data_IF_754891434262
#
_entry.id   IF_754891434262
#
_cell.length_a   1.000
_cell.length_b   1.000
_cell.length_c   1.000
_cell.angle_alpha   90.00
_cell.angle_beta   90.00
_cell.angle_gamma   90.00
#
_symmetry.space_group_name_H-M   'P 1'
#
loop_
_entity.id
_entity.type
_entity.pdbx_description
1 polymer ?
#
# COMPACT_ATOMS: atom_id res chain seq x y z
N UNK A 1 -2.88 9.31 -15.75
CA UNK A 1 -1.99 10.38 -14.62
C UNK A 1 -1.05 8.87 -13.80
N UNK A 2 0.20 9.20 -14.32
CA UNK A 2 0.63 7.95 -13.47
C UNK A 2 1.21 8.05 -12.64
N UNK A 3 1.09 7.45 -10.98
CA UNK A 3 1.48 7.97 -10.17
C UNK A 3 2.62 7.97 -9.45
N UNK A 4 3.38 9.13 -8.70
CA UNK A 4 4.47 8.73 -8.86
C UNK A 4 4.75 7.44 -7.81
N UNK A 5 5.44 6.40 -8.67
CA UNK A 5 5.88 5.13 -7.68
C UNK A 5 6.49 5.60 -6.20
N UNK A 6 7.60 6.53 -6.84
CA UNK A 6 8.96 6.74 -5.90
C UNK A 6 8.28 7.27 -4.56
N UNK A 7 7.12 8.29 -4.55
CA UNK A 7 6.74 9.07 -3.00
C UNK A 7 5.78 7.74 -2.66
N UNK A 8 4.87 6.91 -3.06
CA UNK A 8 4.02 5.72 -2.28
C UNK A 8 5.40 4.75 -1.87
N UNK A 9 6.48 4.35 -2.35
CA UNK A 9 7.46 4.12 -1.91
C UNK A 9 7.96 4.46 -0.27
N UNK A 10 7.85 5.80 -0.29
CA UNK A 10 8.68 6.38 0.61
C UNK A 10 7.57 6.45 1.47
N UNK A 11 6.21 6.46 1.38
CA UNK A 11 4.86 6.28 2.17
C UNK A 11 5.05 4.94 2.72
N UNK A 12 5.33 3.93 2.00
CA UNK A 12 5.07 2.45 2.37
C UNK A 12 6.02 2.20 3.79
N UNK A 13 7.66 2.96 3.09
CA UNK A 13 8.46 2.67 4.20
C UNK A 13 8.22 2.89 5.65
N UNK A 14 7.53 4.43 5.75
CA UNK A 14 7.21 5.04 6.83
C UNK A 14 5.93 4.10 7.34
N UNK A 15 4.99 3.44 6.58
CA UNK A 15 3.81 2.88 7.02
C UNK A 15 4.57 1.79 8.02
N UNK A 16 5.69 0.78 7.48
CA UNK A 16 6.59 -0.41 7.48
C UNK A 16 7.36 0.08 9.54
N UNK A 17 7.66 1.21 9.26
CA UNK A 17 8.13 1.62 10.78
C UNK A 17 6.78 1.91 11.45
N UNK A 18 5.72 2.19 11.47
CA UNK A 18 4.66 1.70 11.97
C UNK A 18 3.87 3.64 12.10
N UNK A 19 4.51 4.54 11.04
CA UNK A 19 4.03 5.54 10.70
C UNK A 19 2.53 5.68 9.92
N UNK A 20 1.66 4.89 10.51
CA UNK A 20 0.44 5.22 9.50
C UNK A 20 -0.63 6.28 9.93
N UNK A 21 -0.18 7.01 10.94
CA UNK A 21 -1.27 8.53 10.76
C UNK A 21 -0.95 9.28 10.06
N UNK A 22 0.14 9.31 9.23
CA UNK A 22 0.03 9.89 7.92
C UNK A 22 -0.33 10.08 6.83
N UNK A 23 -0.80 9.02 6.91
CA UNK A 23 -1.24 8.38 5.08
C UNK A 23 -2.90 8.42 5.27
N UNK A 24 -3.12 8.73 4.07
CA UNK A 24 -4.19 8.30 3.14
C UNK A 24 -5.31 7.45 3.67
N UNK A 25 -6.45 7.31 3.83
CA UNK A 25 -7.16 5.50 3.84
C UNK A 25 -6.61 4.62 2.80
N UNK A 26 -6.38 5.21 1.22
CA UNK A 26 -6.18 4.76 0.32
C UNK A 26 -5.21 4.02 0.00
N UNK A 27 -3.92 5.02 0.56
CA UNK A 27 -2.52 4.79 1.05
C UNK A 27 -2.05 3.96 1.93
N UNK A 28 -2.99 3.40 3.16
CA UNK A 28 -3.03 2.60 4.56
C UNK A 28 -3.32 0.98 3.54
N UNK A 29 -4.65 0.94 2.67
CA UNK A 29 -5.06 0.42 2.01
C UNK A 29 -4.10 -0.17 0.74
N UNK A 30 -3.31 0.26 0.32
CA UNK A 30 -2.04 0.12 -0.50
C UNK A 30 -0.64 -0.50 0.21
N UNK A 31 -0.81 -0.25 1.78
CA UNK A 31 0.59 -0.18 2.27
C UNK A 31 0.05 -2.04 2.82
N UNK A 32 -1.16 -2.03 3.55
CA UNK A 32 -1.51 -3.52 3.48
C UNK A 32 -1.46 -4.33 2.51
N UNK A 33 -1.89 -4.13 1.35
CA UNK A 33 -1.82 -4.88 0.25
C UNK A 33 -0.04 -5.11 -0.07
N UNK A 34 0.70 -4.31 -0.21
CA UNK A 34 1.69 -4.31 -0.35
C UNK A 34 2.96 -4.80 0.43
N UNK A 35 2.97 -4.44 1.83
CA UNK A 35 3.53 -5.14 2.93
C UNK A 35 3.02 -6.27 3.41
N UNK A 36 1.86 -7.13 2.88
CA UNK A 36 1.03 -8.22 3.28
C UNK A 36 0.48 -8.29 4.58
N UNK A 37 0.05 -7.03 4.87
CA UNK A 37 -0.48 -6.90 6.47
C UNK A 37 -2.84 -6.63 6.04
N UNK A 38 -2.78 -8.60 6.24
CA UNK A 38 -4.38 -7.93 6.02
C UNK A 38 -5.63 -7.76 7.12
N UNK A 39 -4.18 -7.44 8.63
CA UNK A 39 -5.22 -7.23 10.11
C UNK A 39 -5.14 -5.40 10.21
N UNK A 40 -4.53 -4.67 9.03
CA UNK A 40 -4.78 -3.36 8.85
C UNK A 40 -5.76 -3.16 7.58
N UNK A 41 -6.51 -4.36 7.03
CA UNK A 41 -7.39 -4.10 5.79
C UNK A 41 -8.88 -4.54 6.86
N UNK A 42 -8.68 -5.61 8.05
CA UNK A 42 -9.39 -5.79 8.77
C UNK A 42 -10.34 -4.69 9.79
N UNK A 43 -8.84 -4.04 10.16
CA UNK A 43 -9.13 -2.91 11.33
C UNK A 43 -9.80 -1.90 10.86
N UNK A 44 -9.68 -1.54 8.86
CA UNK A 44 -10.26 -0.51 8.64
C UNK A 44 -11.49 -1.06 8.21
N UNK A 45 -12.21 -2.29 8.37
CA UNK A 45 -13.44 -2.81 8.31
C UNK A 45 -13.60 -3.07 6.33
N UNK A 46 -12.39 -3.48 5.93
CA UNK A 46 -12.04 -3.70 4.52
C UNK A 46 -11.81 -5.19 4.35
N UNK A 47 -12.63 -5.92 3.36
CA UNK A 47 -11.77 -7.58 2.86
C UNK A 47 -11.02 -6.73 1.42
N UNK A 48 -9.88 -7.79 1.22
CA UNK A 48 -8.78 -7.71 0.08
C UNK A 48 -9.39 -7.23 -1.20
N UNK A 49 -10.75 -7.55 -1.53
CA UNK A 49 -11.77 -7.45 -2.84
C UNK A 49 -11.97 -6.15 -2.76
N UNK A 50 -12.83 -5.31 -1.42
CA UNK A 50 -13.61 -4.16 -1.41
C UNK A 50 -12.02 -3.02 -1.18
N UNK A 51 -10.75 -3.33 -0.27
CA UNK A 51 -9.46 -2.29 -0.80
C UNK A 51 -8.93 -2.58 -1.84
N UNK A 52 -8.73 -3.53 -3.22
CA UNK A 52 -8.89 -3.19 -4.58
C UNK A 52 -9.58 -2.67 -5.22
N UNK A 53 -11.01 -2.70 -4.98
CA UNK A 53 -12.23 -1.62 -5.77
C UNK A 53 -11.83 -0.24 -5.35
N UNK A 54 -11.74 -0.06 -3.69
CA UNK A 54 -11.23 1.22 -3.24
C UNK A 54 -9.83 1.82 -4.01
N UNK A 55 -8.63 1.34 -4.15
CA UNK A 55 -7.30 2.25 -4.66
C UNK A 55 -7.48 1.94 -6.34
N UNK A 56 -8.70 1.36 -6.86
CA UNK A 56 -8.52 1.18 -8.44
C UNK A 56 -7.59 -0.05 -9.27
N UNK A 57 -8.11 0.17 -10.06
CA UNK A 57 -7.36 -1.31 -11.01
C UNK A 57 -6.09 -0.63 -10.98
N UNK A 58 -5.51 0.78 -11.58
CA UNK A 58 -4.10 1.30 -11.84
C UNK A 58 -3.18 1.20 -10.71
N UNK A 59 -4.08 1.16 -9.31
CA UNK A 59 -2.74 0.57 -8.63
C UNK A 59 -2.93 -0.63 -8.05
N UNK A 60 -4.38 -1.08 -7.73
CA UNK A 60 -3.78 -2.59 -7.67
C UNK A 60 -2.96 -3.55 -8.75
N UNK A 61 -2.87 -3.04 -10.15
CA UNK A 61 -2.26 -3.67 -11.05
C UNK A 61 -0.92 -3.18 -10.20
N UNK A 62 -0.34 -1.98 -9.41
CA UNK A 62 1.09 -1.59 -9.45
C UNK A 62 1.46 -2.12 -7.83
N UNK A 63 0.67 -3.21 -7.03
CA UNK A 63 0.60 -3.84 -6.19
C UNK A 63 1.99 -4.18 -6.42
N UNK A 64 2.38 -5.71 -7.17
CA UNK A 64 3.38 -6.60 -7.20
C UNK A 64 4.81 -5.61 -7.22
N UNK A 65 4.72 -4.41 -8.53
CA UNK A 65 5.90 -4.08 -8.89
C UNK A 65 6.13 -3.08 -7.25
N UNK A 66 5.28 -2.43 -6.67
CA UNK A 66 5.66 -1.40 -5.04
C UNK A 66 6.01 -2.53 -4.49
N UNK A 67 5.87 -3.97 -4.21
CA UNK A 67 6.28 -4.83 -3.52
C UNK A 67 8.11 -5.29 -3.75
N UNK A 68 7.58 -5.25 -5.29
CA UNK A 68 9.88 -5.34 -5.64
C UNK A 68 10.30 -4.22 -5.27
N UNK A 69 10.08 -3.22 -5.78
CA UNK A 69 10.65 -1.93 -5.06
C UNK A 69 11.02 -1.74 -3.85
N UNK A 70 10.15 -1.83 -3.18
CA UNK A 70 10.79 -2.29 -1.53
C UNK A 70 11.56 -3.01 -1.19
N UNK A 71 11.64 -4.31 -1.74
CA UNK A 71 12.37 -5.70 -1.43
C UNK A 71 13.79 -5.27 -2.18
N UNK A 72 13.88 -4.70 -3.15
CA UNK A 72 15.02 -4.21 -4.19
C UNK A 72 16.19 -3.04 -2.75
N UNK A 73 15.11 -2.22 -2.09
CA UNK A 73 15.70 -1.13 -1.61
C UNK A 73 16.06 -1.60 -0.03
N UNK A 74 15.52 -2.47 0.12
CA UNK A 74 16.40 -3.21 1.72
C UNK A 74 17.20 -4.48 1.32
N UNK A 75 18.03 -4.52 0.30
CA UNK A 75 19.14 -5.74 -0.05
C UNK A 75 20.27 -4.67 -0.42
#
# INVERSE_FOLDING_TARGET
MNPDTEAVVQCLREAEHGHLSALSPGEILLAALVLNHPEWLAQMGHTIASALDYIGPDWAAAVPRLAAMLSEATA
#
